data_IF_895976091931
#
_entry.id   IF_895976091931
#
_cell.length_a   1.000
_cell.length_b   1.000
_cell.length_c   1.000
_cell.angle_alpha   90.00
_cell.angle_beta   90.00
_cell.angle_gamma   90.00
#
_symmetry.space_group_name_H-M   'P 1'
#
loop_
_entity.id
_entity.type
_entity.pdbx_description
1 polymer ?
#
# COMPACT_ATOMS: atom_id res chain seq x y z
N UNK A 1 30.27 14.16 -4.60
CA UNK A 1 30.23 14.17 -2.86
C UNK A 1 28.88 13.32 -2.09
N UNK A 2 29.23 12.85 -1.49
CA UNK A 2 28.30 11.54 -0.65
C UNK A 2 26.87 12.90 -0.14
N UNK A 3 26.21 12.51 -0.25
CA UNK A 3 24.82 13.13 0.11
C UNK A 3 24.94 12.63 1.65
N UNK A 4 24.86 11.71 2.13
CA UNK A 4 25.00 11.69 3.51
C UNK A 4 25.88 11.48 4.25
N UNK A 5 27.13 12.05 3.82
CA UNK A 5 28.52 12.16 4.53
C UNK A 5 28.07 12.74 5.91
N UNK A 6 28.96 12.21 7.17
CA UNK A 6 28.92 12.97 8.58
C UNK A 6 29.80 14.55 8.30
N UNK A 7 30.77 14.27 7.84
CA UNK A 7 31.49 16.02 7.61
C UNK A 7 30.74 17.06 6.64
N UNK A 8 29.33 16.74 6.95
CA UNK A 8 28.37 17.60 6.84
C UNK A 8 27.23 17.63 7.58
N UNK A 9 26.26 19.20 7.80
CA UNK A 9 24.89 18.78 8.47
C UNK A 9 24.30 19.64 7.18
N UNK A 10 23.18 18.68 6.95
CA UNK A 10 22.15 18.58 5.91
C UNK A 10 20.47 18.79 7.05
N UNK A 11 20.19 20.41 7.18
CA UNK A 11 19.21 20.65 7.99
C UNK A 11 17.91 21.50 6.83
N UNK A 12 16.97 21.09 7.39
CA UNK A 12 15.46 22.24 6.51
C UNK A 12 15.61 23.10 7.11
N UNK A 13 15.62 24.59 5.99
CA UNK A 13 15.12 25.26 6.43
C UNK A 13 14.15 25.51 7.45
N UNK A 14 13.70 26.41 8.05
CA UNK A 14 12.82 26.69 8.91
C UNK A 14 11.91 28.31 8.70
N UNK A 15 12.11 28.58 6.99
CA UNK A 15 11.22 29.57 6.42
C UNK A 15 10.55 28.90 5.23
N UNK A 16 11.35 28.17 4.47
CA UNK A 16 10.93 27.46 3.37
C UNK A 16 11.08 26.28 3.07
N UNK A 17 11.42 24.92 4.41
CA UNK A 17 12.21 23.64 3.82
C UNK A 17 13.19 23.31 3.46
N UNK A 18 13.80 24.20 2.41
CA UNK A 18 15.30 24.14 1.68
C UNK A 18 15.64 23.19 2.11
N UNK A 19 17.09 22.73 1.73
CA UNK A 19 18.03 21.81 2.44
C UNK A 19 19.15 23.45 2.88
N UNK A 20 19.71 23.44 3.98
CA UNK A 20 20.97 23.94 4.41
C UNK A 20 22.04 23.22 4.69
N UNK A 21 23.15 23.22 3.97
CA UNK A 21 24.63 23.00 4.54
C UNK A 21 25.26 23.46 5.25
N UNK A 22 25.66 22.76 6.48
CA UNK A 22 26.28 23.72 7.75
C UNK A 22 27.51 22.50 7.90
N UNK A 23 28.74 23.18 8.40
CA UNK A 23 29.52 22.21 8.84
C UNK A 23 28.81 21.07 9.77
N UNK A 24 30.05 19.98 10.21
CA UNK A 24 29.70 19.05 11.43
C UNK A 24 29.87 19.57 13.06
N UNK A 25 30.22 20.82 13.36
CA UNK A 25 30.02 21.93 14.39
C UNK A 25 28.52 22.35 14.09
N UNK A 26 27.88 22.36 13.25
CA UNK A 26 26.96 23.22 13.43
C UNK A 26 27.05 24.02 12.99
N UNK A 27 25.86 25.01 13.50
CA UNK A 27 26.57 26.78 13.08
C UNK A 27 25.21 27.47 12.24
N UNK A 28 25.19 28.63 12.03
CA UNK A 28 24.23 29.56 11.12
C UNK A 28 24.72 29.70 9.89
N UNK A 29 23.98 29.49 9.19
CA UNK A 29 23.46 29.83 7.33
C UNK A 29 22.84 30.90 6.98
N UNK A 30 23.03 31.35 5.62
CA UNK A 30 21.78 31.65 5.63
C UNK A 30 21.31 30.84 4.34
N UNK A 31 19.89 30.52 4.19
CA UNK A 31 19.23 30.10 3.25
C UNK A 31 19.41 30.71 1.65
N UNK A 32 19.84 29.98 0.84
CA UNK A 32 20.23 30.22 -0.35
C UNK A 32 18.61 30.39 -1.08
N UNK A 33 17.99 29.78 -0.20
CA UNK A 33 16.07 30.25 -1.31
C UNK A 33 15.39 31.38 -1.20
N UNK A 34 14.99 31.66 1.05
CA UNK A 34 14.76 32.79 1.08
C UNK A 34 15.02 33.42 2.06
N UNK A 35 16.44 33.69 2.40
CA UNK A 35 18.03 34.34 2.81
C UNK A 35 17.65 34.44 4.16
N UNK A 36 16.47 33.60 4.87
CA UNK A 36 16.56 33.63 6.13
C UNK A 36 17.69 32.76 6.79
N UNK A 37 18.28 33.29 8.24
CA UNK A 37 19.58 32.38 8.84
C UNK A 37 18.78 31.75 9.31
N UNK A 38 19.24 30.05 8.96
CA UNK A 38 18.85 29.03 10.23
C UNK A 38 20.44 28.35 10.54
N UNK A 39 19.53 27.90 11.92
CA UNK A 39 20.91 27.68 13.19
C UNK A 39 20.91 25.75 12.74
N UNK A 40 21.55 25.15 12.84
CA UNK A 40 21.67 23.86 12.81
C UNK A 40 22.35 23.62 13.87
N UNK A 41 22.06 22.47 15.20
CA UNK A 41 23.29 21.70 16.22
C UNK A 41 24.32 21.08 16.11
N UNK A 42 25.13 20.62 16.52
CA UNK A 42 26.23 19.31 16.43
C UNK A 42 25.61 18.32 16.24
N UNK A 43 25.90 17.12 15.50
CA UNK A 43 25.47 16.15 15.61
C UNK A 43 25.70 15.45 16.72
N UNK A 44 25.18 14.74 17.78
CA UNK A 44 25.53 14.09 18.64
C UNK A 44 26.20 12.82 18.33
N UNK A 45 27.48 12.59 19.05
CA UNK A 45 28.58 11.52 18.59
C UNK A 45 28.07 10.58 19.55
N UNK A 46 26.97 10.46 20.32
CA UNK A 46 26.93 9.27 21.26
C UNK A 46 26.02 8.39 20.62
N UNK A 47 26.00 6.96 20.68
CA UNK A 47 24.87 6.09 20.20
C UNK A 47 24.10 6.44 21.39
N UNK A 48 22.38 6.13 20.92
CA UNK A 48 21.17 6.67 21.63
C UNK A 48 20.83 5.27 22.31
N UNK A 49 20.82 5.16 23.68
CA UNK A 49 20.43 3.94 24.18
C UNK A 49 18.89 4.01 24.48
N UNK A 50 18.20 2.99 24.18
CA UNK A 50 16.69 3.05 24.11
C UNK A 50 16.05 2.19 25.56
N UNK A 51 16.18 2.59 26.67
CA UNK A 51 16.08 1.61 27.75
C UNK A 51 14.33 1.54 28.23
N UNK A 52 13.68 2.08 27.42
CA UNK A 52 12.06 2.45 27.99
C UNK A 52 10.82 2.19 26.70
N UNK A 53 10.16 0.98 26.69
CA UNK A 53 9.40 1.01 26.19
C UNK A 53 8.27 1.85 26.01
N UNK A 54 7.80 2.27 24.80
CA UNK A 54 6.66 3.27 24.52
C UNK A 54 5.56 2.92 25.07
N UNK A 55 5.54 4.31 26.65
CA UNK A 55 4.39 4.39 27.23
C UNK A 55 3.26 4.13 26.45
N UNK A 56 1.85 3.74 27.10
CA UNK A 56 0.67 3.82 26.60
C UNK A 56 -0.12 5.33 25.59
N UNK A 57 0.46 6.20 26.90
CA UNK A 57 0.21 7.65 25.89
C UNK A 57 0.86 8.36 24.84
N UNK A 58 1.84 7.70 24.99
CA UNK A 58 2.77 8.32 23.78
C UNK A 58 2.19 7.80 22.47
N UNK A 59 1.73 6.12 22.39
CA UNK A 59 0.79 5.90 21.64
C UNK A 59 0.03 6.43 20.84
N UNK A 60 -1.29 6.40 21.98
CA UNK A 60 -2.21 7.29 21.99
C UNK A 60 -1.99 8.81 21.22
N UNK A 61 -0.92 9.60 21.32
CA UNK A 61 -0.57 10.67 21.08
C UNK A 61 -0.26 10.39 19.65
N UNK A 62 0.37 9.04 19.25
CA UNK A 62 1.20 8.70 17.96
C UNK A 62 -0.56 8.55 17.18
N UNK A 63 -1.18 7.79 17.42
CA UNK A 63 -2.60 7.40 16.73
C UNK A 63 -3.23 8.70 16.30
N UNK A 64 -3.06 9.72 17.53
CA UNK A 64 -4.17 10.75 17.59
C UNK A 64 -3.76 11.51 16.37
N UNK A 65 -2.57 11.75 16.14
CA UNK A 65 -1.58 12.78 15.16
C UNK A 65 -1.92 12.38 14.12
N UNK A 66 -1.91 10.78 13.88
CA UNK A 66 -2.06 9.98 12.51
C UNK A 66 -3.51 10.54 11.83
N UNK A 67 -4.26 9.81 12.87
CA UNK A 67 -6.00 10.19 12.57
C UNK A 67 -6.15 11.68 11.97
N UNK A 68 -5.79 13.13 12.77
CA UNK A 68 -5.38 14.26 12.61
C UNK A 68 -4.99 14.17 11.22
N UNK A 69 -4.02 13.45 10.72
CA UNK A 69 -3.34 13.66 9.45
C UNK A 69 -3.85 12.74 8.23
N UNK A 70 -4.83 11.41 8.59
CA UNK A 70 -4.76 10.82 7.41
C UNK A 70 -5.21 11.42 6.24
N UNK A 71 -5.78 12.48 6.20
CA UNK A 71 -6.41 13.35 4.58
C UNK A 71 -5.15 13.49 3.98
N UNK A 72 -3.66 13.86 4.49
CA UNK A 72 -2.81 13.84 3.41
C UNK A 72 -1.85 12.36 2.97
N UNK A 73 -2.26 11.01 3.55
CA UNK A 73 -1.74 10.07 3.23
C UNK A 73 -2.63 9.15 2.60
N UNK A 74 -2.19 7.97 1.47
CA UNK A 74 -2.96 6.87 1.35
C UNK A 74 -2.18 5.79 1.59
N UNK A 75 -2.71 4.83 2.63
CA UNK A 75 -1.48 3.82 3.52
C UNK A 75 -0.82 4.74 4.18
N UNK A 76 0.57 3.94 3.97
CA UNK A 76 2.03 4.79 4.43
C UNK A 76 2.21 6.04 3.28
N UNK A 77 2.11 5.93 2.29
CA UNK A 77 2.66 7.30 1.14
C UNK A 77 1.99 8.23 1.41
N UNK A 78 2.93 9.29 1.20
CA UNK A 78 2.16 10.20 1.23
C UNK A 78 1.99 10.90 -0.26
N UNK A 79 0.40 11.62 -0.36
CA UNK A 79 0.19 11.71 -1.43
C UNK A 79 1.05 13.13 -2.00
N UNK A 80 1.66 13.22 -3.34
CA UNK A 80 2.37 13.49 -4.00
C UNK A 80 1.62 15.38 -4.08
N UNK A 81 0.56 15.65 -4.33
CA UNK A 81 -0.16 17.22 -4.67
C UNK A 81 -0.31 17.44 -2.97
N UNK A 82 -0.18 16.72 -1.75
CA UNK A 82 -0.15 16.52 -0.58
C UNK A 82 0.97 17.37 0.48
N UNK A 83 2.44 17.24 -0.54
CA UNK A 83 3.55 16.98 0.14
C UNK A 83 3.87 18.55 0.41
N UNK A 84 3.60 19.98 0.11
CA UNK A 84 3.33 21.05 0.44
C UNK A 84 2.90 21.51 1.96
N UNK A 85 1.69 21.02 1.87
CA UNK A 85 0.67 21.06 3.04
C UNK A 85 1.20 20.36 4.20
N UNK A 86 1.73 19.16 4.01
CA UNK A 86 2.88 18.44 4.76
C UNK A 86 4.14 19.13 5.28
N UNK A 87 4.37 19.71 4.44
CA UNK A 87 5.96 20.30 4.42
C UNK A 87 5.67 21.86 5.29
N UNK A 88 4.60 22.31 5.41
CA UNK A 88 4.41 23.37 6.17
C UNK A 88 3.94 23.16 7.40
N UNK A 89 3.05 21.96 7.65
CA UNK A 89 2.55 21.16 9.11
C UNK A 89 3.60 20.59 9.62
N UNK A 90 4.46 20.44 8.72
CA UNK A 90 6.22 19.46 9.29
C UNK A 90 6.85 21.00 10.48
N UNK A 91 6.94 21.88 9.92
CA UNK A 91 7.52 22.91 9.83
C UNK A 91 6.65 23.54 11.50
N UNK A 92 5.44 23.48 11.06
CA UNK A 92 4.41 23.78 12.84
C UNK A 92 5.03 22.83 13.32
N UNK A 93 5.01 21.71 13.45
CA UNK A 93 5.10 20.46 14.58
C UNK A 93 6.53 21.11 14.91
N UNK A 94 7.51 20.88 14.40
CA UNK A 94 8.58 21.37 14.34
C UNK A 94 9.15 22.57 15.64
N UNK A 95 8.29 23.22 15.48
CA UNK A 95 8.21 24.94 15.49
C UNK A 95 7.51 24.62 17.59
N UNK A 96 6.34 24.08 17.23
CA UNK A 96 5.49 23.36 18.75
C UNK A 96 6.06 23.07 19.63
N UNK A 97 7.31 21.67 18.72
CA UNK A 97 7.78 21.04 19.60
C UNK A 97 6.76 19.50 19.71
N UNK A 98 6.05 19.48 18.88
CA UNK A 98 4.53 18.43 18.92
C UNK A 98 5.68 17.41 18.17
N UNK A 99 5.66 16.28 19.03
CA UNK A 99 6.93 15.26 18.29
C UNK A 99 6.54 14.36 17.71
N UNK A 100 5.04 13.93 17.98
CA UNK A 100 4.35 12.85 16.81
C UNK A 100 3.82 12.72 16.20
N UNK A 101 3.72 14.04 15.81
CA UNK A 101 3.28 15.12 14.22
C UNK A 101 4.10 15.05 14.12
N UNK A 102 5.94 15.02 14.44
CA UNK A 102 6.50 15.82 13.89
C UNK A 102 7.04 14.29 13.32
N UNK A 103 7.18 13.40 14.03
CA UNK A 103 7.74 12.29 13.38
C UNK A 103 7.04 11.50 12.41
N UNK A 104 5.72 11.73 12.55
CA UNK A 104 5.05 11.21 11.62
C UNK A 104 5.33 11.83 10.08
N UNK A 105 5.25 13.03 10.01
CA UNK A 105 5.27 13.74 8.83
C UNK A 105 6.55 13.85 8.58
N UNK A 106 7.64 13.37 9.07
CA UNK A 106 9.37 13.11 8.83
C UNK A 106 9.22 12.30 8.33
N UNK A 107 8.69 11.22 8.33
CA UNK A 107 8.77 9.89 7.88
C UNK A 107 7.92 9.80 6.52
N UNK A 108 7.03 10.23 6.44
CA UNK A 108 6.36 10.38 5.41
C UNK A 108 7.07 11.27 4.27
N UNK A 109 7.43 12.47 4.86
CA UNK A 109 8.52 13.51 3.88
C UNK A 109 9.67 12.93 3.15
N UNK A 110 10.32 12.24 3.90
CA UNK A 110 11.57 11.58 3.80
C UNK A 110 11.22 10.77 2.69
N UNK A 111 10.26 9.86 2.69
CA UNK A 111 9.83 8.64 1.83
C UNK A 111 9.13 9.82 0.57
N UNK A 112 8.39 10.74 0.69
CA UNK A 112 8.06 11.05 -0.47
C UNK A 112 9.31 11.70 -1.62
N UNK A 113 10.34 12.64 -0.44
CA UNK A 113 11.85 12.77 -1.19
C UNK A 113 12.35 11.75 -1.52
N UNK A 114 12.52 10.53 -1.43
CA UNK A 114 13.25 9.51 -1.52
C UNK A 114 12.32 9.08 -3.37
N UNK A 115 11.10 9.04 -3.16
CA UNK A 115 10.90 8.90 -4.12
C UNK A 115 10.96 9.42 -5.43
N UNK A 116 10.75 11.18 -4.98
CA UNK A 116 11.67 11.72 -5.70
C UNK A 116 12.97 11.99 -6.27
N UNK A 117 13.96 11.24 -5.90
CA UNK A 117 15.04 10.96 -5.84
C UNK A 117 15.55 12.32 -5.40
N UNK A 118 15.31 12.90 -4.52
CA UNK A 118 15.92 13.95 -4.00
C UNK A 118 16.26 13.83 -2.36
N UNK A 119 17.52 12.83 -2.69
CA UNK A 119 18.38 12.83 -1.38
C UNK A 119 18.46 13.91 -0.07
N UNK A 120 19.13 15.18 -1.06
CA UNK A 120 19.13 16.29 0.06
C UNK A 120 17.99 16.75 0.86
N UNK A 121 17.05 17.27 0.13
CA UNK A 121 15.59 17.05 1.03
C UNK A 121 14.95 16.17 2.07
N UNK A 122 15.25 14.90 1.42
CA UNK A 122 14.90 13.94 2.30
C UNK A 122 16.26 13.88 3.70
N UNK A 123 17.60 14.41 3.33
CA UNK A 123 18.56 14.39 4.53
C UNK A 123 17.88 15.51 5.69
N UNK A 124 17.76 16.61 4.81
CA UNK A 124 17.32 17.93 5.47
C UNK A 124 15.92 17.76 6.73
N UNK A 125 15.12 17.19 6.22
CA UNK A 125 13.57 16.59 7.38
C UNK A 125 14.34 15.77 8.42
N UNK A 126 15.14 14.49 7.77
CA UNK A 126 15.70 13.84 9.07
C UNK A 126 16.44 14.35 10.09
N UNK A 127 17.47 15.39 9.48
CA UNK A 127 18.35 15.79 10.57
C UNK A 127 17.64 17.56 11.17
N UNK A 128 16.87 17.65 10.42
CA UNK A 128 16.27 18.72 10.99
C UNK A 128 15.14 18.30 12.27
N UNK A 129 14.10 16.93 11.75
CA UNK A 129 13.68 16.44 13.04
C UNK A 129 14.85 16.11 14.24
N UNK A 130 15.51 15.55 14.14
CA UNK A 130 16.80 14.89 15.12
C UNK A 130 17.24 16.18 15.94
N UNK A 131 16.89 17.41 15.51
CA UNK A 131 17.52 18.47 16.01
C UNK A 131 16.33 19.05 17.07
N UNK A 132 15.30 18.37 17.37
CA UNK A 132 14.23 18.45 17.76
C UNK A 132 13.56 17.34 18.72
N UNK A 133 14.12 16.55 18.34
CA UNK A 133 13.54 15.04 19.07
C UNK A 133 14.24 14.66 20.54
N UNK A 134 13.81 14.58 21.26
CA UNK A 134 14.10 14.36 22.66
C UNK A 134 14.15 13.16 22.89
N UNK A 135 13.20 12.43 22.72
CA UNK A 135 12.93 11.37 23.10
C UNK A 135 13.66 10.38 22.43
N UNK A 136 14.46 9.47 23.34
CA UNK A 136 15.53 8.16 22.46
C UNK A 136 15.21 7.24 21.56
N UNK A 137 13.96 6.67 21.78
CA UNK A 137 13.04 5.93 20.59
C UNK A 137 12.74 6.94 19.20
N UNK A 138 12.93 8.05 19.13
CA UNK A 138 11.95 8.63 17.97
C UNK A 138 13.58 9.22 17.23
N UNK A 139 14.29 9.81 17.66
CA UNK A 139 16.05 9.89 17.65
C UNK A 139 16.79 8.50 16.70
N UNK A 140 16.32 7.46 17.30
CA UNK A 140 16.68 5.86 17.09
C UNK A 140 16.15 5.75 15.57
N UNK A 141 14.81 6.10 15.83
CA UNK A 141 13.92 6.01 14.42
C UNK A 141 14.55 6.70 12.90
N UNK A 142 14.87 8.09 13.40
CA UNK A 142 15.61 8.69 12.34
C UNK A 142 16.52 8.84 12.23
N UNK A 143 17.65 7.84 13.01
CA UNK A 143 18.83 7.31 12.48
C UNK A 143 18.78 5.94 11.95
N UNK A 144 18.08 5.37 12.08
CA UNK A 144 17.57 4.16 11.07
C UNK A 144 17.49 5.04 9.72
N UNK A 145 16.35 5.43 9.28
CA UNK A 145 15.76 6.20 8.42
C UNK A 145 17.21 6.60 7.57
N UNK A 146 18.13 7.37 8.10
CA UNK A 146 19.27 8.41 7.21
C UNK A 146 20.03 7.18 7.16
N UNK A 147 20.27 6.18 7.94
CA UNK A 147 20.88 4.82 7.04
C UNK A 147 20.77 4.18 5.98
N UNK A 148 19.58 4.11 6.02
CA UNK A 148 18.32 3.74 4.54
C UNK A 148 18.58 4.58 3.94
N UNK A 149 18.39 6.12 3.92
CA UNK A 149 19.24 6.87 2.94
C UNK A 149 20.41 7.31 2.06
N UNK A 150 21.00 6.74 3.19
CA UNK A 150 23.03 7.03 3.09
C UNK A 150 23.03 5.64 1.82
N UNK A 151 22.08 4.39 2.29
CA UNK A 151 22.48 3.10 1.31
C UNK A 151 21.93 3.32 0.18
N UNK A 152 20.75 3.97 -0.20
CA UNK A 152 20.27 4.13 -1.09
C UNK A 152 21.21 5.11 -1.87
N UNK A 153 21.42 5.95 -1.22
CA UNK A 153 22.51 7.20 -2.04
C UNK A 153 24.02 6.20 -2.74
N UNK A 154 24.07 5.06 -2.25
CA UNK A 154 25.31 4.53 -2.83
C UNK A 154 26.23 4.49 -1.82
N UNK A 155 26.19 4.78 -0.85
CA UNK A 155 27.35 5.09 0.60
C UNK A 155 26.76 4.38 1.97
N UNK A 156 27.45 2.96 1.17
CA UNK A 156 27.21 2.03 2.44
C UNK A 156 28.03 2.32 3.59
N UNK A 157 29.33 2.93 3.65
CA UNK A 157 30.21 3.70 4.77
C UNK A 157 29.46 4.46 5.58
N UNK A 158 28.97 5.34 5.13
CA UNK A 158 27.55 6.44 6.09
C UNK A 158 26.64 5.96 6.21
N UNK A 159 26.20 4.81 5.39
CA UNK A 159 24.82 4.03 6.07
C UNK A 159 24.95 3.48 7.41
N UNK A 160 26.38 2.34 7.42
CA UNK A 160 26.57 2.16 8.31
C UNK A 160 27.13 3.09 9.70
N UNK A 161 27.86 3.67 9.73
CA UNK A 161 27.90 4.97 10.62
C UNK A 161 26.64 5.54 11.21
N UNK A 162 26.09 5.83 10.09
CA UNK A 162 24.23 6.34 11.18
C UNK A 162 23.84 5.42 11.61
N UNK A 163 23.66 3.97 11.30
CA UNK A 163 22.90 2.31 11.53
C UNK A 163 23.54 2.49 13.36
N UNK A 164 25.30 2.88 13.48
CA UNK A 164 26.10 2.80 14.92
C UNK A 164 26.02 3.28 15.73
N UNK A 165 24.90 4.42 15.49
CA UNK A 165 24.16 5.58 16.80
C UNK A 165 22.40 4.65 17.14
N UNK A 166 22.24 3.75 16.30
CA UNK A 166 21.10 3.00 17.04
C UNK A 166 21.75 2.34 18.48
N UNK A 167 20.93 2.13 18.95
CA UNK A 167 21.32 0.62 19.73
C UNK A 167 20.83 -0.33 19.42
N UNK A 168 21.94 -1.60 19.31
CA UNK A 168 21.17 -2.88 18.72
C UNK A 168 20.32 -3.88 19.19
N UNK A 169 19.97 -3.51 20.68
CA UNK A 169 18.95 -4.38 21.19
C UNK A 169 17.73 -3.24 21.81
N UNK A 170 17.26 -2.34 21.37
CA UNK A 170 16.27 -1.63 21.94
C UNK A 170 14.99 -2.23 22.84
N UNK A 171 14.87 -2.01 23.70
CA UNK A 171 13.74 -2.10 24.21
C UNK A 171 12.11 -1.73 23.29
N UNK A 172 11.90 -0.73 23.39
CA UNK A 172 10.75 -0.41 22.52
C UNK A 172 10.72 -0.92 21.08
N UNK A 173 9.75 -1.83 20.61
CA UNK A 173 9.24 -2.35 19.33
C UNK A 173 9.65 -1.32 18.24
N UNK A 174 9.07 -0.47 18.12
CA UNK A 174 9.04 0.26 16.50
C UNK A 174 10.94 0.54 16.79
N UNK A 175 11.49 0.95 17.78
CA UNK A 175 13.22 1.12 17.84
C UNK A 175 13.64 -0.32 17.09
N UNK A 176 13.16 -1.58 17.74
CA UNK A 176 14.00 -2.54 17.25
C UNK A 176 13.42 -2.70 15.94
N UNK A 177 12.35 -2.72 15.95
CA UNK A 177 11.92 -3.03 14.55
C UNK A 177 12.56 -2.01 13.23
N UNK A 178 12.79 -0.84 13.42
CA UNK A 178 13.80 0.26 12.60
C UNK A 178 15.39 -0.41 12.70
N UNK A 179 15.70 -0.67 13.31
CA UNK A 179 16.88 -1.02 13.42
C UNK A 179 16.91 -2.16 12.39
N UNK A 180 16.16 -3.53 12.92
CA UNK A 180 16.14 -4.98 12.38
C UNK A 180 16.21 -5.00 10.85
N UNK A 181 14.82 -3.95 10.26
CA UNK A 181 15.15 -3.76 9.00
C UNK A 181 15.46 -2.93 8.41
N UNK A 182 16.30 -2.02 9.02
CA UNK A 182 17.34 -0.95 8.53
C UNK A 182 19.16 -2.22 8.02
N UNK A 183 19.12 -2.86 9.20
CA UNK A 183 20.17 -3.77 9.25
C UNK A 183 20.07 -4.94 8.21
N UNK A 184 18.43 -5.92 8.22
CA UNK A 184 18.76 -6.64 6.87
C UNK A 184 18.60 -6.07 5.72
N UNK A 185 17.78 -4.48 5.29
CA UNK A 185 18.11 -3.74 4.04
C UNK A 185 19.87 -3.56 3.96
N UNK A 186 20.53 -3.15 4.71
CA UNK A 186 21.88 -3.19 4.24
C UNK A 186 22.45 -4.71 3.73
N UNK A 187 22.55 -5.13 4.64
CA UNK A 187 22.64 -7.07 4.43
C UNK A 187 22.26 -7.00 3.16
N UNK A 188 21.15 -6.86 2.40
CA UNK A 188 21.08 -7.35 1.78
C UNK A 188 21.00 -6.69 0.04
N UNK A 189 21.48 -5.34 0.65
CA UNK A 189 22.05 -4.45 -0.37
C UNK A 189 23.78 -5.03 -0.52
N UNK A 190 24.68 -5.51 0.68
CA UNK A 190 25.60 -6.37 -0.03
C UNK A 190 25.57 -6.97 -0.50
N UNK A 191 24.90 -7.67 -0.81
CA UNK A 191 24.46 -8.87 -1.67
C UNK A 191 25.37 -9.86 -1.03
N UNK A 192 26.18 -10.49 0.21
CA UNK A 192 26.83 -11.26 0.63
C UNK A 192 26.61 -12.67 1.27
N UNK A 193 25.22 -12.37 2.07
CA UNK A 193 24.84 -13.56 3.12
C UNK A 193 23.50 -13.38 3.30
N UNK A 194 22.40 -13.28 2.47
CA UNK A 194 21.22 -14.02 2.78
C UNK A 194 20.74 -14.43 3.93
N UNK A 195 21.50 -15.45 4.70
CA UNK A 195 21.14 -15.53 6.07
C UNK A 195 21.46 -14.86 6.81
N UNK A 196 22.24 -14.11 7.00
CA UNK A 196 21.88 -12.77 8.37
C UNK A 196 20.76 -11.88 7.62
N UNK A 197 20.07 -11.53 6.79
CA UNK A 197 18.82 -11.16 6.73
C UNK A 197 17.93 -12.01 7.98
N UNK A 198 17.80 -13.16 7.58
CA UNK A 198 16.71 -14.00 8.28
C UNK A 198 17.44 -14.33 9.65
N UNK A 199 18.28 -13.90 9.62
CA UNK A 199 18.66 -13.81 11.80
C UNK A 199 18.38 -12.56 12.39
N UNK A 200 18.44 -11.85 11.15
CA UNK A 200 17.89 -10.10 11.75
C UNK A 200 16.48 -9.62 11.84
N UNK A 201 15.50 -10.68 10.68
CA UNK A 201 13.81 -10.39 10.78
C UNK A 201 13.07 -11.67 11.11
N UNK A 202 13.88 -12.86 11.41
CA UNK A 202 13.42 -14.13 11.28
C UNK A 202 12.80 -14.48 10.06
N UNK A 203 12.82 -15.86 9.94
CA UNK A 203 12.70 -16.90 8.77
C UNK A 203 11.31 -17.06 8.46
N UNK A 204 10.56 -16.41 9.72
CA UNK A 204 8.92 -16.54 9.39
C UNK A 204 8.61 -15.41 10.03
N UNK A 205 6.66 -14.86 10.03
CA UNK A 205 6.34 -13.51 10.43
C UNK A 205 6.10 -13.64 12.17
N UNK A 206 6.61 -15.35 12.22
CA UNK A 206 6.39 -15.45 13.72
C UNK A 206 7.86 -15.41 14.39
N UNK A 207 9.05 -15.50 14.00
CA UNK A 207 10.44 -15.48 15.10
C UNK A 207 10.57 -14.09 15.27
N UNK A 208 10.15 -13.01 14.80
CA UNK A 208 10.09 -11.75 15.33
C UNK A 208 8.83 -11.21 15.23
N UNK A 209 8.75 -10.41 16.64
CA UNK A 209 7.96 -9.47 16.23
C UNK A 209 8.41 -7.99 15.48
N UNK A 210 7.34 -8.00 14.62
CA UNK A 210 7.86 -6.77 13.68
C UNK A 210 6.53 -5.54 14.09
N UNK A 211 6.78 -3.77 14.38
CA UNK A 211 6.02 -3.26 14.10
C UNK A 211 5.13 -2.90 13.09
N UNK A 212 4.14 -2.71 12.68
CA UNK A 212 2.97 -2.82 11.56
C UNK A 212 3.54 -1.91 10.15
N UNK A 213 4.28 -1.19 11.09
CA UNK A 213 4.56 -0.09 9.83
C UNK A 213 6.28 -0.36 8.76
N UNK A 214 6.51 -1.08 9.20
CA UNK A 214 7.64 -2.13 8.55
C UNK A 214 7.15 -3.43 8.31
N UNK A 215 5.99 -4.10 8.37
CA UNK A 215 6.00 -5.69 8.35
C UNK A 215 5.93 -5.82 6.53
N UNK A 216 5.70 -5.02 5.40
CA UNK A 216 5.44 -5.39 4.04
C UNK A 216 6.51 -5.37 3.95
N UNK A 217 7.56 -4.17 4.01
CA UNK A 217 9.03 -4.24 3.73
C UNK A 217 9.75 -5.46 3.74
N UNK A 218 10.10 -5.65 5.29
CA UNK A 218 10.40 -7.12 6.06
C UNK A 218 9.97 -8.48 5.70
N UNK A 219 8.84 -8.35 4.79
CA UNK A 219 8.56 -9.48 4.24
C UNK A 219 8.69 -9.48 2.96
N UNK A 220 8.90 -8.45 2.20
CA UNK A 220 9.50 -8.67 1.27
C UNK A 220 11.03 -8.77 1.12
N UNK A 221 12.11 -8.21 2.32
CA UNK A 221 13.30 -9.03 2.35
C UNK A 221 13.29 -10.27 2.81
N UNK A 222 12.35 -10.60 3.16
CA UNK A 222 12.58 -12.16 3.64
C UNK A 222 12.35 -12.70 2.73
N UNK A 223 11.09 -12.33 1.89
CA UNK A 223 10.79 -14.00 0.85
C UNK A 223 12.39 -13.62 -0.10
N UNK A 224 12.86 -12.54 -0.28
CA UNK A 224 14.39 -12.34 -0.90
C UNK A 224 15.43 -12.96 -0.73
N UNK A 225 15.35 -13.11 0.76
CA UNK A 225 16.69 -13.87 1.28
C UNK A 225 16.18 -15.21 0.86
N UNK A 226 14.96 -15.49 1.32
CA UNK A 226 14.54 -17.31 0.74
C UNK A 226 14.97 -17.24 -1.01
N UNK A 227 14.40 -16.59 -1.65
CA UNK A 227 14.71 -16.74 -2.88
C UNK A 227 16.36 -17.11 -3.21
N UNK A 228 16.98 -16.13 -2.80
CA UNK A 228 18.59 -16.07 -2.34
C UNK A 228 19.42 -17.07 -2.25
N UNK A 229 18.85 -17.88 -1.58
CA UNK A 229 18.83 -19.44 -0.86
C UNK A 229 18.42 -20.71 -1.67
N UNK A 230 18.13 -19.88 -2.85
CA UNK A 230 17.06 -21.30 -3.14
C UNK A 230 16.09 -21.99 -2.65
N UNK A 231 15.64 -21.14 -1.85
CA UNK A 231 14.25 -21.79 -1.25
C UNK A 231 13.12 -21.11 -1.62
N UNK A 232 12.58 -21.24 -3.24
CA UNK A 232 11.41 -20.81 -3.85
C UNK A 232 10.07 -20.93 -2.90
N UNK A 233 9.49 -22.18 -2.50
CA UNK A 233 8.71 -22.39 -1.77
C UNK A 233 8.60 -21.22 -0.30
N UNK A 234 9.22 -21.48 0.82
CA UNK A 234 9.62 -20.31 1.29
C UNK A 234 9.48 -18.66 1.01
N UNK A 235 9.97 -18.21 -0.09
CA UNK A 235 10.17 -17.26 -0.34
C UNK A 235 8.46 -16.81 -0.78
N UNK A 236 7.84 -17.63 -1.37
CA UNK A 236 6.34 -17.22 -1.39
C UNK A 236 5.44 -17.50 -0.57
N UNK A 237 5.75 -18.39 0.64
CA UNK A 237 5.18 -18.30 1.48
C UNK A 237 4.81 -17.24 2.20
N UNK A 238 6.14 -16.64 2.41
CA UNK A 238 6.27 -15.20 3.69
C UNK A 238 5.56 -14.38 2.77
N UNK A 239 5.59 -14.31 1.48
CA UNK A 239 4.76 -13.00 0.92
C UNK A 239 3.23 -13.69 1.16
N UNK A 240 2.78 -15.05 1.04
CA UNK A 240 1.38 -15.34 1.08
C UNK A 240 1.11 -15.22 2.78
N UNK A 241 2.11 -15.55 3.75
CA UNK A 241 1.19 -14.92 4.55
C UNK A 241 1.19 -13.90 5.42
N UNK A 242 2.17 -12.76 4.56
CA UNK A 242 1.71 -11.43 4.29
C UNK A 242 0.25 -11.02 3.58
N UNK A 243 -0.42 -11.66 2.41
CA UNK A 243 -1.53 -11.63 1.99
C UNK A 243 -1.96 -11.82 2.76
N UNK A 244 -2.60 -13.06 3.89
CA UNK A 244 -3.23 -13.60 4.21
C UNK A 244 -3.47 -13.28 5.61
N UNK A 245 -2.68 -12.52 6.46
CA UNK A 245 -3.29 -11.54 7.30
C UNK A 245 -2.91 -10.25 7.42
N UNK A 246 -2.82 -9.80 6.31
CA UNK A 246 -2.59 -8.40 5.96
C UNK A 246 -3.37 -7.60 5.40
N UNK A 247 -4.07 -6.89 5.51
CA UNK A 247 -4.91 -6.00 4.62
C UNK A 247 -4.43 -5.84 3.07
N UNK A 248 -5.57 -5.37 2.14
CA UNK A 248 -4.67 -5.49 0.44
C UNK A 248 -3.93 -4.10 0.24
N UNK A 249 -3.48 -2.93 1.90
CA UNK A 249 -2.80 -2.42 1.92
C UNK A 249 -1.84 -2.67 2.28
N UNK A 250 -1.21 -3.87 3.15
CA UNK A 250 0.00 -4.24 3.38
C UNK A 250 0.73 -4.76 1.83
N UNK A 251 -0.15 -5.59 1.32
CA UNK A 251 0.23 -6.26 -0.32
C UNK A 251 0.41 -5.10 -1.24
N UNK A 252 -0.17 -3.82 -1.13
CA UNK A 252 0.02 -2.92 -1.71
C UNK A 252 1.56 -2.15 -1.63
N UNK A 253 1.77 -2.32 -0.34
CA UNK A 253 2.80 -1.41 0.48
C UNK A 253 4.10 -2.22 0.11
N UNK A 254 3.99 -3.55 0.18
CA UNK A 254 4.79 -4.73 -0.32
C UNK A 254 5.47 -4.40 -1.78
N UNK A 255 3.98 -4.50 -2.71
CA UNK A 255 4.62 -4.04 -4.24
C UNK A 255 5.05 -3.25 -4.46
N UNK A 256 4.71 -1.95 -4.24
CA UNK A 256 5.60 -0.50 -3.80
C UNK A 256 6.84 -0.29 -3.66
N UNK A 257 7.46 -1.55 -2.32
CA UNK A 257 8.48 -1.23 -2.13
C UNK A 257 9.68 -2.76 -3.02
N UNK A 258 8.86 -3.41 -3.60
CA UNK A 258 9.97 -4.16 -4.29
C UNK A 258 10.04 -3.38 -5.93
N UNK A 259 8.97 -2.48 -6.34
CA UNK A 259 8.96 -2.06 -7.38
C UNK A 259 10.22 -0.64 -6.99
N UNK A 260 10.48 0.15 -6.19
CA UNK A 260 11.02 1.27 -5.76
C UNK A 260 12.61 0.47 -5.29
N UNK A 261 12.97 -0.92 -5.58
CA UNK A 261 13.87 -1.41 -5.13
C UNK A 261 14.34 -2.40 -6.42
N UNK A 262 14.17 -2.01 -7.18
CA UNK A 262 14.04 -2.67 -8.98
C UNK A 262 14.97 -3.48 -8.89
N UNK A 263 16.15 -2.03 -8.96
CA UNK A 263 17.49 -2.75 -9.16
C UNK A 263 18.50 -3.11 -8.20
N UNK A 264 17.66 -3.57 -7.26
CA UNK A 264 18.00 -4.79 -5.95
C UNK A 264 17.57 -5.86 -6.91
N UNK A 265 16.92 -6.37 -7.65
CA UNK A 265 15.88 -7.60 -8.09
C UNK A 265 15.26 -7.61 -6.69
N UNK A 266 14.59 -7.26 -6.21
CA UNK A 266 14.08 -7.94 -4.91
C UNK A 266 12.97 -8.60 -5.00
N UNK A 267 12.83 -9.87 -4.89
CA UNK A 267 11.46 -10.80 -4.98
C UNK A 267 11.46 -10.85 -6.35
N UNK A 268 12.17 -11.21 -7.59
CA UNK A 268 12.08 -11.04 -8.68
C UNK A 268 11.43 -12.15 -9.16
N UNK A 269 11.19 -12.91 -8.68
CA UNK A 269 10.86 -14.79 -9.23
C UNK A 269 9.73 -14.98 -7.82
N UNK A 270 9.86 -14.72 -6.49
CA UNK A 270 8.46 -15.03 -5.89
C UNK A 270 7.45 -14.13 -5.84
N UNK A 271 7.62 -12.55 -5.66
CA UNK A 271 6.84 -11.86 -5.91
C UNK A 271 5.39 -12.22 -6.92
N UNK A 272 6.10 -12.31 -8.00
CA UNK A 272 5.07 -12.67 -9.38
C UNK A 272 4.41 -14.06 -9.36
N UNK A 273 5.17 -15.17 -8.61
CA UNK A 273 4.43 -16.42 -8.11
C UNK A 273 3.53 -15.87 -7.29
N UNK A 274 3.42 -15.09 -6.06
CA UNK A 274 2.81 -15.30 -4.78
C UNK A 274 1.63 -14.55 -4.93
N UNK A 275 1.60 -13.31 -5.94
CA UNK A 275 0.72 -12.24 -6.82
C UNK A 275 -0.06 -12.92 -7.51
N UNK A 276 0.31 -14.30 -8.25
CA UNK A 276 -0.49 -15.21 -9.02
C UNK A 276 -1.18 -15.89 -8.21
N UNK A 277 -0.76 -16.95 -7.57
CA UNK A 277 -1.74 -17.51 -6.33
C UNK A 277 -2.80 -16.96 -5.99
N UNK A 278 -2.64 -15.34 -5.25
CA UNK A 278 -3.82 -14.62 -4.96
C UNK A 278 -4.93 -14.30 -6.11
N UNK A 279 -4.56 -14.10 -6.83
CA UNK A 279 -5.22 -13.85 -8.30
C UNK A 279 -6.18 -14.94 -8.72
N UNK A 280 -5.35 -16.14 -8.49
CA UNK A 280 -5.91 -17.15 -8.95
C UNK A 280 -7.22 -18.19 -8.04
N UNK A 281 -6.94 -17.02 -6.69
CA UNK A 281 -7.79 -17.43 -5.44
C UNK A 281 -9.52 -16.62 -5.50
N UNK A 282 -8.57 -15.47 -5.83
CA UNK A 282 -9.71 -14.19 -6.57
C UNK A 282 -10.74 -14.35 -7.59
N UNK A 283 -10.10 -15.39 -8.83
CA UNK A 283 -10.66 -15.67 -9.73
C UNK A 283 -11.66 -17.21 -9.38
N UNK A 284 -11.34 -17.78 -8.47
CA UNK A 284 -11.85 -19.13 -8.26
C UNK A 284 -13.29 -18.59 -7.28
N UNK A 285 -12.73 -17.51 -6.27
CA UNK A 285 -14.41 -17.22 -5.65
C UNK A 285 -15.00 -16.35 -6.68
N UNK A 286 -14.35 -15.60 -7.46
CA UNK A 286 -15.34 -15.06 -8.07
C UNK A 286 -16.19 -15.89 -9.30
N UNK A 287 -15.83 -17.03 -9.68
CA UNK A 287 -16.50 -18.24 -10.19
C UNK A 287 -17.33 -18.77 -9.41
N UNK A 288 -17.02 -18.77 -8.90
CA UNK A 288 -17.96 -19.40 -7.54
C UNK A 288 -19.48 -18.57 -7.39
N UNK A 289 -19.03 -17.24 -7.05
CA UNK A 289 -20.07 -15.90 -6.95
C UNK A 289 -21.13 -15.72 -8.44
N UNK A 290 -20.02 -16.13 -9.56
CA UNK A 290 -21.12 -15.36 -10.84
C UNK A 290 -22.05 -15.86 -11.44
N UNK A 291 -22.53 -17.25 -10.05
CA UNK A 291 -23.62 -17.91 -10.76
C UNK A 291 -23.70 -18.61 -12.28
N UNK A 292 -22.86 -18.57 -12.43
CA UNK A 292 -22.64 -19.86 -13.98
C UNK A 292 -23.45 -21.19 -13.93
N UNK A 293 -23.55 -21.75 -13.29
CA UNK A 293 -24.71 -23.13 -13.53
C UNK A 293 -26.02 -21.96 -13.29
N UNK A 294 -26.59 -21.35 -12.41
CA UNK A 294 -27.97 -19.95 -12.74
C UNK A 294 -28.12 -19.83 -14.41
N UNK A 295 -27.05 -19.21 -15.19
CA UNK A 295 -27.04 -19.28 -16.53
C UNK A 295 -27.28 -20.50 -16.91
N UNK A 296 -26.43 -21.43 -16.93
CA UNK A 296 -26.64 -22.54 -18.16
C UNK A 296 -28.51 -23.14 -17.56
N UNK A 297 -28.65 -23.54 -16.23
CA UNK A 297 -29.96 -23.80 -15.94
C UNK A 297 -30.79 -23.16 -16.77
N UNK A 298 -31.04 -21.56 -16.35
CA UNK A 298 -32.13 -20.75 -17.10
C UNK A 298 -31.99 -20.60 -19.27
N UNK A 299 -31.08 -20.99 -19.79
CA UNK A 299 -30.91 -21.18 -21.03
C UNK A 299 -31.61 -22.82 -20.80
N UNK A 300 -31.23 -24.00 -20.19
CA UNK A 300 -31.61 -24.77 -20.21
C UNK A 300 -33.23 -25.07 -20.35
N UNK A 301 -33.55 -24.42 -19.39
CA UNK A 301 -34.97 -24.61 -18.77
C UNK A 301 -36.06 -23.40 -19.82
N UNK A 302 -35.15 -22.92 -20.51
CA UNK A 302 -36.06 -21.98 -21.27
C UNK A 302 -36.19 -23.02 -22.82
N UNK A 303 -35.05 -23.52 -22.94
CA UNK A 303 -35.05 -24.48 -24.22
C UNK A 303 -35.72 -25.72 -23.81
N UNK A 304 -36.18 -26.55 -22.75
CA UNK A 304 -37.00 -27.71 -22.30
C UNK A 304 -38.52 -26.91 -22.32
N UNK A 305 -38.91 -25.41 -21.74
CA UNK A 305 -40.31 -24.62 -21.83
C UNK A 305 -40.61 -24.84 -23.04
N UNK A 306 -39.23 -23.90 -24.04
CA UNK A 306 -40.17 -23.56 -25.55
C UNK A 306 -40.72 -25.18 -26.22
N UNK A 307 -40.12 -26.26 -26.41
CA UNK A 307 -40.03 -27.36 -26.61
C UNK A 307 -41.11 -28.05 -25.98
N UNK A 308 -41.38 -27.80 -24.88
CA UNK A 308 -42.66 -28.62 -24.91
C UNK A 308 -44.04 -27.69 -25.00
N UNK A 309 -43.58 -26.33 -25.15
CA UNK A 309 -44.97 -25.69 -25.92
C UNK A 309 -45.39 -26.21 -26.83
N UNK A 310 -44.21 -26.05 -27.90
CA UNK A 310 -44.19 -25.92 -29.04
C UNK A 310 -45.29 -27.56 -29.11
N UNK A 311 -44.72 -28.53 -28.73
CA UNK A 311 -45.24 -30.14 -28.55
C UNK A 311 -46.35 -30.37 -28.06
N UNK A 312 -46.73 -29.45 -27.57
CA UNK A 312 -48.46 -29.37 -26.54
C UNK A 312 -49.36 -28.30 -27.80
N UNK A 313 -48.59 -27.25 -28.33
CA UNK A 313 -49.48 -26.37 -29.00
C UNK A 313 -49.89 -27.25 -30.41
N UNK A 314 -49.04 -28.23 -31.18
CA UNK A 314 -48.85 -29.06 -32.32
C UNK A 314 -50.00 -30.49 -31.77
N UNK A 315 -50.07 -31.14 -30.48
CA UNK A 315 -50.79 -32.22 -30.38
C UNK A 315 -52.30 -31.79 -29.93
N UNK A 316 -52.48 -30.83 -29.18
CA UNK A 316 -54.02 -30.30 -28.81
C UNK A 316 -54.92 -29.42 -29.67
N UNK A 317 -54.31 -28.13 -30.44
CA UNK A 317 -55.30 -27.20 -31.21
C UNK A 317 -55.10 -27.35 -32.90
N UNK A 318 -54.25 -28.14 -33.51
CA UNK A 318 -54.81 -28.16 -35.21
C UNK A 318 -54.46 -26.85 -35.88
N UNK A 319 -54.11 -26.00 -35.08
CA UNK A 319 -54.58 -24.40 -35.61
C UNK A 319 -53.24 -23.84 -35.43
N UNK A 320 -52.80 -23.52 -36.22
CA UNK A 320 -51.39 -22.96 -36.65
C UNK A 320 -51.26 -21.68 -35.56
N UNK A 321 -52.20 -21.00 -35.58
CA UNK A 321 -52.01 -19.39 -34.82
C UNK A 321 -51.56 -19.48 -33.65
N UNK A 322 -52.24 -19.71 -32.40
CA UNK A 322 -52.16 -20.33 -31.17
C UNK A 322 -50.59 -20.66 -30.96
N UNK A 323 -50.22 -21.56 -31.96
CA UNK A 323 -48.91 -22.02 -31.95
C UNK A 323 -47.73 -20.82 -32.24
N UNK A 324 -48.03 -20.21 -33.00
CA UNK A 324 -46.92 -18.91 -33.55
C UNK A 324 -47.19 -17.68 -32.75
N UNK A 325 -47.86 -17.47 -31.80
CA UNK A 325 -48.43 -16.44 -30.75
C UNK A 325 -47.44 -17.14 -29.58
N UNK A 326 -47.63 -17.91 -28.90
CA UNK A 326 -46.62 -18.54 -28.16
C UNK A 326 -45.46 -19.07 -28.44
N UNK A 327 -44.93 -18.98 -29.54
CA UNK A 327 -43.55 -19.36 -30.27
C UNK A 327 -42.96 -17.61 -30.04
N UNK A 328 -44.11 -16.75 -30.46
CA UNK A 328 -42.99 -15.71 -30.55
C UNK A 328 -42.83 -15.23 -29.10
N UNK A 329 -44.24 -15.19 -28.22
CA UNK A 329 -43.81 -15.09 -26.61
C UNK A 329 -42.21 -15.55 -25.91
N UNK A 330 -42.16 -16.95 -26.59
CA UNK A 330 -40.98 -17.64 -25.69
C UNK A 330 -39.37 -17.15 -26.66
N UNK A 331 -39.68 -17.06 -27.77
CA UNK A 331 -38.58 -16.35 -28.79
C UNK A 331 -38.18 -15.09 -28.05
N UNK A 332 -38.94 -13.99 -27.76
CA UNK A 332 -39.32 -12.71 -27.07
C UNK A 332 -38.15 -12.73 -25.84
N UNK A 333 -39.06 -13.58 -24.82
CA UNK A 333 -38.10 -14.13 -23.67
C UNK A 333 -36.49 -14.71 -23.60
N UNK A 334 -36.30 -15.57 -24.58
CA UNK A 334 -35.18 -16.13 -25.05
C UNK A 334 -34.22 -14.97 -25.50
N UNK A 335 -34.96 -13.99 -26.28
CA UNK A 335 -34.19 -12.83 -26.53
C UNK A 335 -33.84 -11.81 -25.49
N UNK A 336 -34.83 -11.68 -24.44
CA UNK A 336 -34.31 -10.86 -23.80
C UNK A 336 -33.37 -11.30 -22.59
N UNK A 337 -33.80 -12.61 -22.24
CA UNK A 337 -32.51 -13.52 -21.86
C UNK A 337 -31.31 -13.79 -21.85
N UNK A 338 -31.21 -13.82 -23.24
CA UNK A 338 -29.75 -13.76 -24.33
C UNK A 338 -28.86 -12.20 -24.01
N UNK A 339 -29.61 -11.40 -24.30
CA UNK A 339 -29.50 -10.35 -24.20
C UNK A 339 -28.93 -9.56 -22.59
N UNK A 340 -29.02 -9.81 -21.64
CA UNK A 340 -29.47 -9.47 -19.85
C UNK A 340 -27.37 -10.84 -20.14
N UNK A 341 -27.62 -12.09 -20.30
CA UNK A 341 -26.64 -12.98 -20.47
C UNK A 341 -25.33 -12.17 -21.12
N UNK A 342 -25.41 -11.74 -22.10
CA UNK A 342 -24.45 -11.00 -23.29
C UNK A 342 -23.64 -9.69 -22.17
N UNK A 343 -24.74 -9.01 -21.43
CA UNK A 343 -24.23 -8.25 -20.70
C UNK A 343 -23.53 -8.66 -19.71
N UNK A 344 -24.02 -9.15 -19.18
CA UNK A 344 -23.70 -10.09 -18.21
C UNK A 344 -22.23 -10.78 -18.31
N UNK A 345 -21.89 -11.67 -19.05
CA UNK A 345 -20.75 -11.85 -19.61
C UNK A 345 -19.87 -11.39 -20.02
N UNK A 346 -20.12 -9.98 -20.62
CA UNK A 346 -19.15 -8.77 -20.99
C UNK A 346 -18.53 -8.48 -19.43
N UNK A 347 -19.89 -7.96 -18.57
CA UNK A 347 -19.51 -7.41 -17.20
C UNK A 347 -18.27 -8.64 -16.82
N UNK A 348 -18.88 -9.67 -16.69
CA UNK A 348 -17.92 -10.67 -16.23
C UNK A 348 -16.55 -10.91 -16.74
N UNK A 349 -16.39 -10.91 -18.23
CA UNK A 349 -15.15 -10.69 -19.13
C UNK A 349 -14.30 -9.87 -18.66
N UNK A 350 -14.78 -8.81 -18.28
CA UNK A 350 -14.04 -7.33 -18.43
C UNK A 350 -14.01 -7.55 -16.69
N UNK A 351 -14.37 -7.76 -15.72
CA UNK A 351 -14.08 -7.69 -14.25
C UNK A 351 -12.89 -9.07 -14.63
N UNK A 352 -12.86 -10.03 -14.78
CA UNK A 352 -11.66 -10.81 -14.82
C UNK A 352 -10.73 -10.41 -15.52
N UNK A 353 -10.49 -9.70 -16.80
CA UNK A 353 -10.20 -8.87 -17.36
C UNK A 353 -8.71 -7.86 -16.51
N UNK A 354 -9.82 -7.02 -15.56
CA UNK A 354 -9.61 -6.15 -14.42
C UNK A 354 -8.64 -6.52 -13.36
N UNK A 355 -9.08 -7.91 -13.18
CA UNK A 355 -8.50 -8.89 -11.96
C UNK A 355 -6.68 -9.34 -12.58
N UNK A 356 -7.00 -9.76 -13.74
CA UNK A 356 -5.77 -10.29 -14.59
C UNK A 356 -4.73 -9.53 -14.62
N UNK A 357 -4.85 -8.32 -15.42
CA UNK A 357 -4.50 -7.29 -16.39
C UNK A 357 -4.11 -5.53 -15.61
N UNK A 358 -5.21 -5.48 -14.41
CA UNK A 358 -5.83 -3.85 -14.10
C UNK A 358 -3.94 -4.35 -12.92
N UNK A 359 -4.12 -2.44 -13.69
CA UNK A 359 -2.65 -1.93 -12.66
C UNK A 359 -3.76 -1.78 -11.08
N UNK A 360 -2.83 -2.29 -10.20
CA UNK A 360 -3.02 -1.94 -8.74
C UNK A 360 -3.07 -0.50 -8.42
N UNK A 361 -3.94 -0.07 -7.67
CA UNK A 361 -3.57 1.51 -7.38
C UNK A 361 -4.60 1.79 -6.15
N UNK A 362 -4.07 2.93 -4.83
CA UNK A 362 -4.85 3.11 -4.02
C UNK A 362 -6.36 3.97 -4.40
N UNK A 363 -7.17 3.49 -3.40
CA UNK A 363 -8.05 4.62 -3.68
C UNK A 363 -8.50 5.42 -2.13
N UNK A 364 -9.18 6.18 -2.47
CA UNK A 364 -9.70 6.94 -0.97
C UNK A 364 -11.12 6.88 -1.43
N UNK A 365 -11.93 6.35 -0.28
CA UNK A 365 -13.31 6.26 -0.42
C UNK A 365 -13.79 7.62 -0.60
N UNK A 366 -14.88 8.25 -1.37
CA UNK A 366 -15.60 9.59 -1.18
C UNK A 366 -16.66 10.08 -0.75
N UNK A 367 -17.21 8.12 -1.08
CA UNK A 367 -18.94 8.61 -0.85
C UNK A 367 -18.94 6.82 -1.03
N UNK A 368 -20.13 6.16 -0.03
CA UNK A 368 -20.68 5.28 0.00
C UNK A 368 -22.08 5.13 0.27
N UNK A 369 -22.60 4.41 -0.73
CA UNK A 369 -24.24 4.10 -0.67
C UNK A 369 -25.10 2.99 -1.46
N UNK A 370 -25.68 2.88 -0.20
CA UNK A 370 -26.67 1.36 -0.92
C UNK A 370 -27.87 2.23 -2.07
N UNK A 371 -26.94 0.47 -3.14
CA UNK A 371 -27.99 0.30 -4.18
C UNK A 371 -29.66 -0.12 -4.52
N UNK A 372 -30.10 -0.41 -2.81
CA UNK A 372 -31.43 -1.63 -2.46
C UNK A 372 -31.46 -2.29 -2.94
N UNK A 373 -30.32 -2.74 -3.73
CA UNK A 373 -29.93 -4.56 -4.47
C UNK A 373 -29.32 -4.97 -3.49
N UNK A 374 -29.92 -6.53 -3.83
CA UNK A 374 -29.34 -7.59 -2.72
C UNK A 374 -28.65 -8.69 -3.32
N UNK A 375 -27.61 -9.42 -2.83
CA UNK A 375 -27.69 -10.77 -3.83
C UNK A 375 -27.31 -11.67 -2.62
N UNK A 376 -27.65 -12.75 -2.28
CA UNK A 376 -27.73 -13.76 -0.84
C UNK A 376 -27.97 -13.36 0.15
N UNK A 377 -29.01 -12.31 0.26
CA UNK A 377 -28.91 -11.42 1.27
C UNK A 377 -27.50 -9.91 1.58
N UNK A 378 -26.26 -10.49 0.98
CA UNK A 378 -25.40 -9.32 0.66
C UNK A 378 -26.12 -8.28 0.31
N UNK A 379 -26.22 -7.04 0.96
CA UNK A 379 -26.33 -5.93 -0.09
C UNK A 379 -25.17 -5.10 -0.88
N UNK A 380 -25.65 -4.68 -1.80
CA UNK A 380 -25.18 -4.28 -2.91
C UNK A 380 -24.54 -2.71 -2.38
N UNK A 381 -23.49 -2.22 -2.52
CA UNK A 381 -23.01 -0.69 -2.06
C UNK A 381 -22.08 -0.05 -3.41
N UNK A 382 -22.53 0.86 -3.78
CA UNK A 382 -22.21 2.17 -5.09
C UNK A 382 -21.31 2.93 -4.39
N UNK A 383 -20.03 2.82 -4.47
CA UNK A 383 -18.94 3.65 -3.84
C UNK A 383 -18.28 4.98 -5.40
N UNK A 384 -17.68 6.06 -4.35
CA UNK A 384 -17.19 7.13 -5.73
C UNK A 384 -16.11 7.07 -5.06
N UNK A 385 -15.19 6.93 -5.62
CA UNK A 385 -13.72 6.85 -5.46
C UNK A 385 -12.76 7.69 -5.79
N UNK A 386 -12.28 8.27 -4.85
CA UNK A 386 -10.29 8.81 -5.78
C UNK A 386 -9.52 8.01 -6.09
N UNK A 387 -9.11 7.86 -7.35
CA UNK A 387 -8.86 6.96 -7.37
C UNK A 387 -6.92 7.45 -7.49
N UNK A 388 -5.83 6.95 -7.11
CA UNK A 388 -4.20 7.18 -6.84
C UNK A 388 -3.36 6.34 -7.54
N UNK A 389 -3.09 6.55 -9.25
CA UNK A 389 -2.42 5.57 -10.43
C UNK A 389 -1.12 5.69 -9.73
N UNK A 390 -0.49 4.79 -9.76
CA UNK A 390 0.91 4.71 -9.21
C UNK A 390 1.47 5.75 -10.18
N UNK A 391 0.95 5.90 -11.57
CA UNK A 391 1.80 7.29 -12.40
C UNK A 391 0.69 8.11 -12.78
N UNK A 392 0.68 9.32 -13.34
CA UNK A 392 -0.34 10.13 -13.94
C UNK A 392 -1.62 11.08 -12.28
N UNK A 393 -2.38 11.55 -13.24
CA UNK A 393 -3.43 12.22 -12.08
C UNK A 393 -4.29 11.59 -11.21
N UNK A 394 -4.64 12.12 -10.13
CA UNK A 394 -6.04 11.49 -9.43
C UNK A 394 -7.37 11.65 -10.18
N UNK A 395 -8.40 10.41 -10.14
CA UNK A 395 -8.95 10.72 -11.26
C UNK A 395 -10.22 10.05 -10.00
N UNK A 396 -11.90 10.40 -10.32
CA UNK A 396 -13.14 9.70 -9.71
C UNK A 396 -13.67 8.55 -10.48
N UNK A 397 -13.50 7.97 -9.89
CA UNK A 397 -14.48 6.35 -10.45
C UNK A 397 -15.71 6.08 -9.39
N UNK A 398 -16.43 5.46 -10.06
CA UNK A 398 -17.56 4.47 -9.57
C UNK A 398 -16.86 2.94 -9.72
N UNK A 399 -17.32 2.08 -8.52
CA UNK A 399 -17.34 0.87 -8.30
C UNK A 399 -18.82 0.62 -7.59
N UNK A 400 -18.51 -0.69 -7.79
CA UNK A 400 -20.51 -1.49 -7.01
C UNK A 400 -19.74 -2.69 -6.52
N UNK A 401 -19.92 -3.10 -5.71
CA UNK A 401 -19.96 -4.19 -4.47
C UNK A 401 -20.91 -4.70 -3.69
N UNK A 402 -20.98 -5.78 -3.13
CA UNK A 402 -21.74 -6.26 -2.50
C UNK A 402 -21.11 -7.01 -1.07
N UNK A 403 -21.32 -5.93 -0.06
CA UNK A 403 -20.17 -5.52 1.08
C UNK A 403 -21.21 -6.36 1.82
N UNK A 404 -20.64 -7.28 3.14
CA UNK A 404 -20.81 -7.55 4.53
C UNK A 404 -21.08 -6.23 5.03
N UNK A 405 -21.47 -6.27 6.95
CA UNK A 405 -21.08 -5.42 7.44
C UNK A 405 -20.18 -4.67 7.97
N UNK A 406 -19.01 -5.91 7.80
CA UNK A 406 -17.58 -5.28 8.24
C UNK A 406 -16.86 -4.72 7.58
N UNK A 407 -17.77 -5.27 6.53
CA UNK A 407 -16.76 -4.32 5.02
C UNK A 407 -17.53 -3.26 5.00
N UNK A 408 -18.51 -3.17 5.08
CA UNK A 408 -19.16 -1.65 5.23
C UNK A 408 -18.68 -0.78 6.31
N UNK A 409 -18.33 -1.35 7.22
CA UNK A 409 -17.62 -0.60 8.05
C UNK A 409 -16.24 -0.19 8.15
N UNK A 410 -15.69 -0.83 7.67
CA UNK A 410 -14.08 -0.60 7.02
C UNK A 410 -14.22 0.30 6.11
N UNK A 411 -14.70 0.20 4.76
CA UNK A 411 -15.71 0.78 3.82
C UNK A 411 -15.63 2.01 3.70
N UNK A 412 -15.63 3.22 4.70
CA UNK A 412 -17.02 4.00 5.02
C UNK A 412 -15.77 5.12 4.08
N UNK A 413 -17.15 6.49 3.51
CA UNK A 413 -16.10 7.73 3.79
C UNK A 413 -14.71 8.05 4.40
N UNK A 414 -13.63 8.46 3.51
CA UNK A 414 -12.64 8.88 3.75
C UNK A 414 -11.33 7.61 4.00
N UNK A 415 -12.13 6.54 4.17
CA UNK A 415 -11.19 4.99 4.14
C UNK A 415 -10.11 4.95 2.68
N UNK A 416 -9.51 3.96 3.00
CA UNK A 416 -8.86 3.60 1.98
C UNK A 416 -8.70 2.17 1.77
N UNK A 417 -8.65 2.28 0.47
CA UNK A 417 -9.15 0.78 -0.52
C UNK A 417 -8.05 0.96 -1.56
N UNK A 418 -7.79 -0.53 -1.63
CA UNK A 418 -6.98 -0.63 -2.98
C UNK A 418 -7.85 -1.09 -4.30
N UNK A 419 -7.54 -0.60 -5.22
CA UNK A 419 -8.72 -0.79 -6.04
C UNK A 419 -7.50 -1.50 -7.73
N UNK A 420 -7.87 -2.30 -8.41
CA UNK A 420 -7.10 -2.24 -9.98
C UNK A 420 -8.22 -1.59 -10.70
N UNK A 421 -7.47 -0.60 -11.45
CA UNK A 421 -8.01 0.05 -12.91
C UNK A 421 -7.18 -0.83 -13.94
N UNK A 422 -8.63 -0.70 -15.09
CA UNK A 422 -8.39 -1.08 -16.49
C UNK A 422 -7.73 0.32 -17.18
N UNK A 423 -6.28 -0.38 -17.36
CA UNK A 423 -5.21 0.91 -18.09
C UNK A 423 -5.97 1.14 -19.50
N UNK A 424 -7.01 0.59 -19.95
CA UNK A 424 -7.60 1.29 -21.07
C UNK A 424 -9.00 1.90 -20.96
N UNK A 425 -9.08 1.99 -19.78
CA UNK A 425 -10.48 2.63 -18.97
C UNK A 425 -10.42 2.82 -17.80
N UNK A 426 -10.24 3.78 -17.61
CA UNK A 426 -9.64 4.58 -16.46
C UNK A 426 -11.11 4.64 -15.41
N UNK A 427 -12.36 4.88 -15.96
CA UNK A 427 -13.87 4.79 -15.56
C UNK A 427 -13.49 3.08 -14.89
N UNK A 428 -13.11 2.39 -14.74
CA UNK A 428 -13.76 0.98 -14.76
C UNK A 428 -12.44 0.37 -13.58
N UNK A 429 -12.72 0.62 -12.19
CA UNK A 429 -12.13 0.56 -11.39
C UNK A 429 -12.95 -0.47 -10.29
N UNK A 430 -11.89 -1.86 -10.28
CA UNK A 430 -12.60 -2.78 -9.11
C UNK A 430 -11.75 -2.60 -8.05
N UNK A 431 -13.10 -2.41 -7.05
CA UNK A 431 -12.32 -2.69 -5.25
C UNK A 431 -11.48 -4.16 -5.09
N UNK A 432 -10.06 -4.00 -4.50
CA UNK A 432 -9.75 -5.53 -4.09
C UNK A 432 -10.40 -5.58 -2.33
N UNK A 433 -11.46 -6.56 -2.14
CA UNK A 433 -11.64 -6.91 -0.80
C UNK A 433 -10.63 -8.24 -0.39
N UNK A 434 -10.72 -8.53 0.97
CA UNK A 434 -9.70 -8.98 1.41
C UNK A 434 -10.14 -10.00 2.08
#
# INVERSE_FOLDING_TARGET
>A
MAAFTFELRVVACEGCGAPLSVGPAGGQEACRYCGQRGAALAIARDAVKVTEDMDGETLMRQTEARRALDHLFVGVDLLPWKAREASALWRAARASGDAARLRLLTLALAQHFENAKDPLRQRAILEGALDVATAPADRHVLYAALARGAARAGDPSAAEAWLARCDARPRGLASDTAYRHTRAYLDTLSGQDPQRVLQTIGGTSRDVMLHQDHEAECAALRAHAWERLGRMDMAVQALDELNQRGSSLLRYACARFVERHADLGLCSESFPRADGLQRDRGVALAAKAAGAPLLALALTAGHVLLGLILFASIALFGELAAAYAASGFAFMLATVFLAIAIVDFRKARRAKRIRAQGVQAAARIIHARGTKQSTNGLPQLSYRVLVLPPTGVPFEAHTVFHADAATRERFGPGSLAVVRMDPADHRMVQMELD
#
